data_IF_281482437916
#
_entry.id   IF_281482437916
#
_cell.length_a   1.000
_cell.length_b   1.000
_cell.length_c   1.000
_cell.angle_alpha   90.00
_cell.angle_beta   90.00
_cell.angle_gamma   90.00
#
_symmetry.space_group_name_H-M   'P 1'
#
loop_
_entity.id
_entity.type
_entity.pdbx_description
1 polymer ?
#
# COMPACT_ATOMS: atom_id res chain seq x y z
N UNK A 1 -9.66 -3.87 33.51
CA UNK A 1 -9.75 -2.62 33.09
C UNK A 1 -9.61 -2.83 31.25
N UNK A 2 -10.92 -2.33 30.59
CA UNK A 2 -10.98 -2.71 29.24
C UNK A 2 -10.42 -2.04 28.18
N UNK A 3 -9.15 -1.51 28.18
CA UNK A 3 -8.86 -0.51 27.45
C UNK A 3 -8.48 -0.55 25.90
N UNK A 4 -10.12 -0.72 25.55
CA UNK A 4 -10.11 -0.51 24.24
C UNK A 4 -10.26 1.10 23.68
N UNK A 5 -8.49 1.31 23.19
CA UNK A 5 -8.74 2.59 23.27
C UNK A 5 -9.30 2.59 21.33
N UNK A 6 -9.78 3.26 21.31
CA UNK A 6 -10.45 3.25 19.92
C UNK A 6 -8.75 3.70 18.79
N UNK A 7 -8.21 2.40 18.59
CA UNK A 7 -7.25 2.99 17.19
C UNK A 7 -7.88 3.62 16.33
N UNK A 8 -8.11 5.24 16.17
CA UNK A 8 -8.22 5.89 15.37
C UNK A 8 -7.52 5.50 13.95
N UNK A 9 -8.03 5.93 12.63
CA UNK A 9 -7.16 6.10 11.51
C UNK A 9 -6.53 7.46 11.37
N UNK A 10 -5.07 7.68 11.58
CA UNK A 10 -4.57 9.09 11.54
C UNK A 10 -3.91 8.70 10.04
N UNK A 11 -3.97 10.53 9.69
CA UNK A 11 -2.99 10.63 8.23
C UNK A 11 -2.48 11.62 8.27
N UNK A 12 -0.96 11.47 7.75
CA UNK A 12 0.32 12.66 8.50
C UNK A 12 1.09 12.42 7.12
N UNK A 13 1.37 13.87 6.56
CA UNK A 13 2.36 13.97 4.86
C UNK A 13 3.52 13.72 5.37
N UNK A 14 3.77 13.08 4.48
CA UNK A 14 5.29 12.82 3.84
C UNK A 14 6.20 13.62 3.52
N UNK A 15 5.59 14.22 2.07
CA UNK A 15 6.12 14.78 1.35
C UNK A 15 5.14 14.84 0.00
N UNK A 16 5.40 16.19 -0.45
CA UNK A 16 4.05 16.54 -1.87
C UNK A 16 2.75 15.93 -1.62
N UNK A 17 2.43 14.87 -2.27
CA UNK A 17 1.30 14.00 -2.14
C UNK A 17 1.46 12.81 -1.86
N UNK A 18 2.24 12.13 -0.95
CA UNK A 18 2.89 10.97 -0.26
C UNK A 18 2.28 11.04 1.27
N UNK A 19 1.57 10.20 1.83
CA UNK A 19 0.84 10.38 2.95
C UNK A 19 1.12 8.89 3.69
N UNK A 20 1.64 9.24 4.94
CA UNK A 20 0.95 8.09 6.13
C UNK A 20 -0.63 7.54 5.92
N UNK A 21 -0.87 6.55 6.05
CA UNK A 21 -2.29 5.97 6.91
C UNK A 21 -1.90 5.63 7.62
N UNK A 22 -1.97 5.31 9.64
CA UNK A 22 -1.77 4.81 10.55
C UNK A 22 -2.91 4.16 11.30
N UNK A 23 -2.63 3.02 11.38
CA UNK A 23 -3.53 2.71 12.58
C UNK A 23 -3.09 1.45 13.76
N UNK A 24 -2.68 2.11 14.61
CA UNK A 24 -1.89 1.94 16.08
C UNK A 24 -0.20 2.18 15.21
N UNK A 25 0.14 0.81 15.24
CA UNK A 25 1.87 0.58 14.85
C UNK A 25 1.84 0.32 13.24
N UNK A 26 0.83 0.24 12.56
CA UNK A 26 0.81 -0.34 10.94
C UNK A 26 0.65 0.99 10.22
N UNK A 27 1.63 1.19 9.02
CA UNK A 27 1.68 2.29 8.48
C UNK A 27 1.69 1.76 6.88
N UNK A 28 0.68 2.45 5.97
CA UNK A 28 0.75 2.51 4.89
C UNK A 28 0.91 3.67 4.11
N UNK A 29 2.10 3.67 3.27
CA UNK A 29 1.97 5.04 2.50
C UNK A 29 1.55 4.71 1.02
N UNK A 30 0.77 6.25 1.25
CA UNK A 30 0.02 6.85 0.02
C UNK A 30 0.26 7.54 -0.97
N UNK A 31 0.02 7.74 -2.18
CA UNK A 31 0.44 8.43 -2.95
C UNK A 31 -1.67 9.14 -3.48
N UNK A 32 -1.35 10.68 -2.87
CA UNK A 32 -2.74 10.91 -2.27
C UNK A 32 -3.20 11.71 -4.78
N UNK A 33 -2.20 11.61 -4.28
CA UNK A 33 -1.98 12.45 -6.32
C UNK A 33 -2.98 10.98 -7.05
N UNK A 34 -2.40 9.80 -6.76
CA UNK A 34 -2.65 8.83 -7.72
C UNK A 34 -3.87 7.98 -6.78
N UNK A 35 -4.30 7.95 -5.70
CA UNK A 35 -4.86 7.14 -4.65
C UNK A 35 -4.48 5.89 -5.01
N UNK A 36 -3.18 5.68 -5.04
CA UNK A 36 -2.82 4.14 -5.09
C UNK A 36 -1.15 4.33 -3.86
N UNK A 37 -0.61 2.90 -3.75
CA UNK A 37 -0.43 2.37 -2.23
C UNK A 37 1.28 2.57 -2.74
N UNK A 38 2.00 1.90 -1.38
CA UNK A 38 3.06 1.67 -1.84
C UNK A 38 3.37 -0.03 -1.24
N UNK A 39 3.06 -0.76 -2.08
CA UNK A 39 3.22 -2.07 -2.69
C UNK A 39 4.61 -3.33 -1.42
N UNK A 40 5.72 -2.20 -2.26
CA UNK A 40 6.65 -2.42 -2.04
C UNK A 40 7.14 -2.65 -0.22
N UNK A 41 7.22 -1.51 0.13
CA UNK A 41 6.71 -1.09 1.48
C UNK A 41 5.94 -1.87 2.85
N UNK A 42 4.54 -2.22 1.96
CA UNK A 42 3.85 -3.26 2.57
C UNK A 42 3.94 -4.42 2.39
N UNK A 43 4.74 -4.93 1.52
CA UNK A 43 5.63 -6.52 1.61
C UNK A 43 6.20 -6.40 2.96
N UNK A 44 7.07 -5.32 2.70
CA UNK A 44 8.58 -5.25 3.57
C UNK A 44 8.09 -5.48 4.98
N UNK A 45 6.92 -4.65 5.49
CA UNK A 45 6.62 -4.24 7.05
C UNK A 45 5.89 -6.07 7.37
N UNK A 46 5.30 -6.67 6.32
CA UNK A 46 4.75 -8.08 6.48
C UNK A 46 5.58 -9.20 6.48
N UNK A 47 6.81 -8.83 6.12
CA UNK A 47 7.95 -9.84 6.05
C UNK A 47 8.12 -10.49 4.98
N UNK A 48 7.54 -10.00 3.65
CA UNK A 48 7.34 -10.17 2.48
C UNK A 48 8.08 -9.73 1.24
N UNK A 49 8.25 -9.96 0.44
CA UNK A 49 9.20 -9.40 -1.05
C UNK A 49 7.53 -9.29 -2.03
N UNK A 50 8.16 -8.03 -2.73
CA UNK A 50 6.78 -8.11 -4.01
C UNK A 50 6.97 -8.36 -4.81
N UNK A 51 8.07 -9.11 -5.64
CA UNK A 51 8.57 -9.45 -6.76
C UNK A 51 7.95 -11.32 -6.49
N UNK A 52 7.82 -11.83 -5.35
CA UNK A 52 7.30 -12.72 -5.00
C UNK A 52 6.02 -13.33 -5.74
N UNK A 53 5.12 -12.12 -4.95
CA UNK A 53 3.89 -11.68 -5.70
C UNK A 53 3.52 -11.42 -6.89
N UNK A 54 4.44 -10.92 -7.34
CA UNK A 54 4.27 -10.04 -9.07
C UNK A 54 4.51 -11.37 -9.73
N UNK A 55 5.74 -12.26 -9.27
CA UNK A 55 5.75 -13.55 -10.25
C UNK A 55 4.68 -14.57 -10.20
N UNK A 56 4.08 -14.43 -9.21
CA UNK A 56 3.07 -15.33 -8.95
C UNK A 56 2.00 -15.87 -10.45
N UNK A 57 1.54 -17.19 -11.00
CA UNK A 57 0.43 -17.76 -11.84
C UNK A 57 -0.87 -16.37 -11.50
N UNK A 58 -1.39 -16.71 -10.52
CA UNK A 58 -2.32 -16.17 -9.78
C UNK A 58 -2.66 -14.38 -9.96
N UNK A 59 -1.45 -13.63 -9.74
CA UNK A 59 -1.31 -12.67 -9.58
C UNK A 59 -1.01 -11.72 -10.99
N UNK A 60 -0.70 -12.71 -12.34
CA UNK A 60 0.06 -12.63 -13.67
C UNK A 60 -1.80 -12.14 -13.55
N UNK A 61 -2.41 -13.05 -13.71
CA UNK A 61 -3.76 -12.92 -14.27
C UNK A 61 -4.41 -12.01 -14.01
N UNK A 62 -4.51 -11.41 -12.20
CA UNK A 62 -5.54 -10.65 -11.97
C UNK A 62 -5.22 -9.70 -12.28
N UNK A 63 -4.00 -9.20 -12.52
CA UNK A 63 -2.89 -7.91 -13.34
C UNK A 63 -3.61 -7.78 -15.08
N UNK A 64 -3.46 -8.70 -15.46
CA UNK A 64 -4.17 -8.79 -17.07
C UNK A 64 -6.12 -8.33 -17.11
N UNK A 65 -6.30 -9.09 -16.40
CA UNK A 65 -7.55 -8.74 -16.16
C UNK A 65 -8.13 -7.46 -16.11
N UNK A 66 -7.31 -6.66 -15.36
CA UNK A 66 -7.37 -4.94 -14.79
C UNK A 66 -6.74 -4.55 -16.12
N UNK A 67 -5.55 -4.90 -16.34
CA UNK A 67 -5.12 -3.57 -17.19
C UNK A 67 -5.84 -3.52 -19.20
N UNK A 68 -7.22 -4.97 -19.30
CA UNK A 68 -7.72 -4.39 -19.93
C UNK A 68 -8.80 -3.71 -19.81
N UNK A 69 -8.72 -2.73 -18.61
CA UNK A 69 -9.73 -1.63 -18.40
C UNK A 69 -9.36 -0.79 -17.83
N UNK A 70 -7.66 -0.43 -17.85
CA UNK A 70 -7.28 0.73 -17.87
C UNK A 70 -5.83 0.63 -18.11
N UNK A 71 -5.25 1.17 -18.84
CA UNK A 71 -3.91 1.31 -19.05
C UNK A 71 -2.71 1.38 -17.98
N UNK A 72 -2.84 2.69 -17.24
CA UNK A 72 -1.57 2.61 -16.24
C UNK A 72 -2.44 2.06 -14.64
N UNK A 73 -1.58 0.97 -14.41
CA UNK A 73 -2.10 -0.03 -13.36
C UNK A 73 -0.98 0.03 -12.17
N UNK A 74 0.27 0.19 -12.39
CA UNK A 74 1.62 0.41 -11.43
C UNK A 74 2.14 1.43 -11.78
N UNK A 75 2.28 1.95 -10.92
CA UNK A 75 3.40 3.27 -10.96
C UNK A 75 4.60 2.79 -10.11
N UNK A 76 5.62 3.41 -10.24
CA UNK A 76 7.32 3.22 -9.66
C UNK A 76 7.71 4.69 -9.47
N UNK A 77 8.04 4.40 -8.20
CA UNK A 77 8.83 5.72 -7.19
C UNK A 77 10.49 5.12 -7.23
N UNK A 78 11.15 5.31 -7.87
CA UNK A 78 12.38 5.30 -8.05
C UNK A 78 13.18 6.53 -7.15
N UNK A 79 13.56 5.98 -6.31
CA UNK A 79 14.96 6.19 -5.40
C UNK A 79 15.80 7.46 -5.92
N UNK A 80 15.76 8.68 -5.26
CA UNK A 80 16.70 9.65 -5.96
C UNK A 80 17.94 9.92 -4.18
N UNK A 81 19.06 9.80 -4.61
CA UNK A 81 19.82 9.85 -3.37
C UNK A 81 20.00 11.06 -2.90
N UNK A 82 19.31 12.85 -3.55
CA UNK A 82 19.98 13.71 -3.47
C UNK A 82 18.61 14.12 -2.77
N UNK A 83 17.85 13.45 -1.68
CA UNK A 83 16.73 13.65 -1.91
C UNK A 83 16.15 12.75 -0.59
N UNK A 84 16.14 13.35 0.91
CA UNK A 84 16.01 12.51 1.98
C UNK A 84 14.70 11.64 2.20
N UNK A 85 13.65 12.22 1.43
CA UNK A 85 12.28 10.97 2.02
C UNK A 85 12.16 10.24 0.60
N UNK A 86 13.28 10.84 -0.44
CA UNK A 86 13.00 9.46 -1.05
C UNK A 86 13.28 7.99 -0.81
N UNK A 87 14.07 7.43 0.13
CA UNK A 87 14.09 5.73 0.62
C UNK A 87 12.66 5.98 1.23
N UNK A 88 11.78 6.77 1.96
CA UNK A 88 10.81 6.28 2.23
C UNK A 88 9.45 5.82 1.74
N UNK A 89 9.46 6.91 0.40
CA UNK A 89 8.19 6.91 -0.51
C UNK A 89 8.55 6.04 -1.72
N UNK A 90 9.85 5.45 -1.76
CA UNK A 90 10.22 4.82 -2.94
C UNK A 90 9.90 3.54 -2.95
N UNK A 91 9.39 2.76 -4.27
CA UNK A 91 8.72 1.48 -4.76
C UNK A 91 7.70 1.16 -5.89
N UNK A 92 7.20 0.48 -5.93
CA UNK A 92 6.09 -0.11 -6.29
C UNK A 92 4.77 0.38 -5.68
N UNK A 93 4.15 1.12 -6.74
CA UNK A 93 2.56 1.47 -6.46
C UNK A 93 1.67 0.73 -7.23
N UNK A 94 0.43 0.06 -6.47
CA UNK A 94 -0.51 -0.33 -6.61
C UNK A 94 -1.70 0.54 -6.70
N UNK A 95 -2.58 0.32 -7.43
CA UNK A 95 -4.15 0.72 -6.98
C UNK A 95 -5.09 -0.60 -5.88
N UNK A 96 -6.00 0.03 -5.41
CA UNK A 96 -7.21 -0.69 -4.18
C UNK A 96 -7.25 -1.83 -4.91
N UNK A 97 -7.24 -2.14 -5.58
CA UNK A 97 -7.83 -3.59 -6.54
C UNK A 97 -6.90 -4.73 -5.84
N UNK A 98 -5.88 -4.04 -6.76
CA UNK A 98 -4.12 -4.84 -6.73
C UNK A 98 -3.56 -4.82 -5.14
N UNK A 99 -4.01 -4.08 -4.59
CA UNK A 99 -3.18 -3.86 -3.09
C UNK A 99 -3.79 -4.87 -2.05
N UNK A 100 -5.07 -5.00 -2.14
CA UNK A 100 -6.12 -5.72 -1.65
C UNK A 100 -5.70 -7.03 -1.61
N UNK A 101 -5.22 -7.34 -3.14
CA UNK A 101 -4.87 -8.91 -3.10
C UNK A 101 -3.63 -8.84 -2.74
N UNK A 102 -2.69 -7.94 -2.57
CA UNK A 102 -1.35 -8.35 -2.22
C UNK A 102 -1.62 -8.42 -0.72
N UNK A 103 -1.94 -7.61 0.27
CA UNK A 103 -2.25 -7.49 1.55
C UNK A 103 -2.92 -9.02 1.96
N UNK A 104 -4.08 -9.46 1.80
CA UNK A 104 -4.05 -10.94 1.55
C UNK A 104 -3.34 -12.04 1.39
N UNK A 105 -2.56 -11.91 -0.17
CA UNK A 105 -1.33 -12.95 0.08
C UNK A 105 -0.05 -12.60 1.26
N UNK A 106 -0.06 -11.55 1.72
CA UNK A 106 0.89 -11.08 2.64
C UNK A 106 0.25 -12.00 4.58
N UNK A 107 -1.00 -12.10 4.62
CA UNK A 107 -1.41 -12.24 5.89
C UNK A 107 -2.93 -11.68 5.97
N UNK A 108 -3.76 -12.62 6.55
CA UNK A 108 -4.98 -12.00 6.87
C UNK A 108 -5.09 -10.22 7.85
N UNK A 109 -4.45 -10.41 9.24
CA UNK A 109 -4.05 -9.27 9.77
C UNK A 109 -3.57 -7.99 8.78
N UNK A 110 -2.98 -8.39 7.63
CA UNK A 110 -2.11 -6.90 7.19
C UNK A 110 -3.72 -6.67 6.35
N UNK A 111 -4.28 -7.97 5.74
CA UNK A 111 -5.41 -7.11 4.96
C UNK A 111 -6.54 -6.37 6.02
N UNK A 112 -6.78 -7.16 7.31
CA UNK A 112 -7.67 -6.64 8.33
C UNK A 112 -7.43 -4.71 8.51
N UNK A 113 -5.98 -4.49 9.13
CA UNK A 113 -5.46 -3.36 9.21
C UNK A 113 -5.78 -2.77 7.75
N UNK A 114 -5.01 -2.95 6.82
CA UNK A 114 -5.04 -2.02 5.53
C UNK A 114 -6.34 -1.56 5.29
N UNK A 115 -7.39 -2.79 4.90
CA UNK A 115 -9.04 -2.21 5.20
C UNK A 115 -9.72 -1.37 5.92
N UNK A 116 -9.43 -1.78 7.18
CA UNK A 116 -9.63 -0.31 7.93
C UNK A 116 -9.06 1.13 7.90
N UNK A 117 -7.54 0.99 7.13
CA UNK A 117 -7.42 2.78 6.61
C UNK A 117 -7.98 3.24 5.74
N UNK A 118 -7.95 1.97 4.66
CA UNK A 118 -8.69 2.56 3.09
C UNK A 118 -10.04 2.76 3.45
N UNK A 119 -10.86 2.13 3.96
CA UNK A 119 -12.58 2.54 4.25
C UNK A 119 -12.45 3.96 5.01
N UNK A 120 -11.49 4.42 5.84
CA UNK A 120 -11.40 5.59 6.47
C UNK A 120 -11.09 6.47 6.01
N UNK A 121 -10.67 6.05 4.58
CA UNK A 121 -10.24 7.26 3.51
C UNK A 121 -10.57 8.01 2.59
N UNK A 122 -11.91 7.10 2.13
CA UNK A 122 -12.88 7.56 1.33
C UNK A 122 -14.19 7.67 1.88
N UNK A 123 -14.69 7.89 3.12
CA UNK A 123 -15.71 8.80 3.75
C UNK A 123 -15.69 10.16 3.71
#
# INVERSE_FOLDING_TARGET
MDTSAFIDVCYEQIKDHYWYGSLGDFKLIINRNTGRFNATKLCNDGGKVFENWYRNKKTKKLIEYYRHHNNDFIEMKKENKDDIDTPIISGTYLPEELILSLALWISQDIFDRFYKIVRSYFV
#
